data_IF_531559757918
#
_entry.id   IF_531559757918
#
_cell.length_a   1.000
_cell.length_b   1.000
_cell.length_c   1.000
_cell.angle_alpha   90.00
_cell.angle_beta   90.00
_cell.angle_gamma   90.00
#
_symmetry.space_group_name_H-M   'P 1'
#
loop_
_entity.id
_entity.type
_entity.pdbx_description
1 polymer ?
#
# COMPACT_ATOMS: atom_id res chain seq x y z
N UNK A 1 4.57 44.94 -6.12
CA UNK A 1 3.63 44.30 -6.02
C UNK A 1 3.32 42.76 -6.20
N UNK A 2 3.32 42.51 -5.49
CA UNK A 2 3.67 40.55 -5.11
C UNK A 2 2.67 39.97 -6.09
N UNK A 3 2.68 39.65 -7.57
CA UNK A 3 1.32 38.90 -7.99
C UNK A 3 1.78 37.51 -7.34
N UNK A 4 0.30 37.35 -6.58
CA UNK A 4 0.53 35.93 -6.08
C UNK A 4 0.18 34.87 -6.93
N UNK A 5 0.54 33.37 -7.08
CA UNK A 5 0.02 32.87 -8.96
C UNK A 5 -1.24 32.21 -7.90
N UNK A 6 -2.42 32.54 -9.18
CA UNK A 6 -3.35 31.75 -8.36
C UNK A 6 -3.79 30.52 -8.23
N UNK A 7 -4.23 30.12 -6.84
CA UNK A 7 -4.54 28.59 -6.26
C UNK A 7 -5.13 28.01 -6.91
N UNK A 8 -5.17 27.21 -7.74
CA UNK A 8 -6.04 26.03 -8.06
C UNK A 8 -5.82 25.37 -7.29
N UNK A 9 -5.42 24.78 -5.89
CA UNK A 9 -5.75 24.06 -5.26
C UNK A 9 -7.23 23.71 -4.43
N UNK A 10 -7.41 22.71 -3.84
CA UNK A 10 -9.04 22.85 -3.04
C UNK A 10 -9.91 23.17 -3.92
N UNK A 11 -10.66 23.60 -4.78
CA UNK A 11 -11.67 24.10 -5.38
C UNK A 11 -12.76 23.26 -5.29
N UNK A 12 -12.72 22.29 -6.01
CA UNK A 12 -14.01 20.84 -5.84
C UNK A 12 -13.49 19.30 -5.36
N UNK A 13 -14.24 19.32 -4.20
CA UNK A 13 -14.13 18.24 -3.51
C UNK A 13 -12.79 18.42 -3.14
N UNK A 14 -11.51 19.17 -2.96
CA UNK A 14 -10.20 19.45 -2.59
C UNK A 14 -9.26 19.08 -3.70
N UNK A 15 -9.68 18.99 -5.04
CA UNK A 15 -9.02 18.63 -6.41
C UNK A 15 -8.33 19.88 -6.42
N UNK A 16 -7.51 19.70 -7.15
CA UNK A 16 -6.91 20.95 -8.37
C UNK A 16 -7.85 21.04 -10.00
N UNK A 17 -7.88 22.43 -9.93
CA UNK A 17 -8.36 22.88 -10.99
C UNK A 17 -7.44 22.96 -12.03
N UNK A 18 -7.30 22.26 -13.07
CA UNK A 18 -6.50 22.11 -14.68
C UNK A 18 -6.92 23.37 -15.21
N UNK A 19 -6.37 24.14 -15.60
CA UNK A 19 -6.56 25.53 -16.61
C UNK A 19 -5.14 25.73 -17.49
N UNK A 20 -4.09 25.26 -17.65
CA UNK A 20 -3.31 25.39 -18.30
C UNK A 20 -3.53 25.03 -20.60
N UNK A 21 -5.01 24.25 -20.08
CA UNK A 21 -5.12 23.59 -21.73
C UNK A 21 -6.40 24.42 -22.04
N UNK A 22 -7.24 25.09 -21.23
CA UNK A 22 -8.60 25.48 -21.57
C UNK A 22 -9.30 24.14 -21.00
N UNK A 23 -8.78 23.45 -20.89
CA UNK A 23 -9.95 22.06 -20.70
C UNK A 23 -10.69 22.02 -19.23
N UNK A 24 -10.68 23.09 -18.15
CA UNK A 24 -10.94 23.24 -17.27
C UNK A 24 -12.07 22.08 -16.32
N UNK A 25 -10.79 21.40 -16.63
CA UNK A 25 -11.19 19.79 -15.66
C UNK A 25 -10.92 20.23 -13.64
N UNK A 26 -10.94 19.33 -13.38
CA UNK A 26 -10.48 18.87 -11.79
C UNK A 26 -9.64 17.73 -12.06
N UNK A 27 -8.09 17.76 -11.64
CA UNK A 27 -7.09 16.67 -11.67
C UNK A 27 -7.75 15.62 -10.35
N UNK A 28 -8.83 14.15 -10.63
CA UNK A 28 -8.57 13.48 -9.32
C UNK A 28 -7.67 12.14 -9.43
N UNK A 29 -6.72 12.41 -9.13
CA UNK A 29 -5.39 11.94 -9.23
C UNK A 29 -5.12 11.54 -10.81
N UNK A 30 -5.60 10.41 -10.84
CA UNK A 30 -5.36 9.23 -12.21
C UNK A 30 -6.51 9.45 -13.36
N UNK A 31 -7.83 10.29 -12.77
CA UNK A 31 -8.66 10.37 -13.69
C UNK A 31 -8.88 12.24 -13.66
N UNK A 32 -9.19 13.04 -14.97
CA UNK A 32 -9.97 14.17 -15.04
C UNK A 32 -11.32 14.19 -14.75
N UNK A 33 -12.01 14.84 -13.89
CA UNK A 33 -13.30 15.24 -14.03
C UNK A 33 -13.81 16.83 -14.90
N UNK A 34 -14.68 16.63 -16.42
CA UNK A 34 -15.44 17.35 -16.50
C UNK A 34 -16.47 17.73 -15.80
N UNK A 35 -16.42 18.81 -15.90
CA UNK A 35 -17.26 19.49 -14.44
C UNK A 35 -18.46 19.83 -15.83
N UNK A 36 -18.46 19.88 -17.02
CA UNK A 36 -19.19 19.82 -18.28
C UNK A 36 -19.71 19.61 -18.16
N UNK A 37 -19.73 17.97 -18.74
CA UNK A 37 -20.68 16.58 -18.53
C UNK A 37 -20.69 16.02 -17.53
N UNK A 38 -19.97 16.16 -16.37
CA UNK A 38 -20.05 15.87 -15.22
C UNK A 38 -19.83 14.26 -15.06
N UNK A 39 -18.76 13.92 -16.11
CA UNK A 39 -18.01 12.69 -15.99
C UNK A 39 -16.23 12.77 -15.79
N UNK A 40 -16.17 11.36 -15.76
CA UNK A 40 -14.41 11.38 -16.06
C UNK A 40 -14.57 11.45 -17.85
N UNK A 41 -12.62 11.68 -17.96
CA UNK A 41 -12.86 11.67 -19.47
C UNK A 41 -11.32 10.83 -19.85
N UNK A 42 -11.21 9.43 -18.66
CA UNK A 42 -10.91 8.20 -18.50
C UNK A 42 -11.74 7.24 -17.78
N UNK A 43 -11.33 5.93 -18.97
CA UNK A 43 -11.85 4.67 -17.66
C UNK A 43 -11.19 4.32 -15.95
N UNK A 44 -12.50 4.41 -15.41
CA UNK A 44 -12.42 3.72 -13.93
C UNK A 44 -10.90 2.63 -14.16
N UNK A 45 -10.15 2.29 -13.32
CA UNK A 45 -8.97 1.52 -12.98
C UNK A 45 -9.75 0.64 -12.29
N UNK A 46 -10.93 0.91 -11.81
CA UNK A 46 -12.09 -0.03 -11.08
C UNK A 46 -13.37 -0.56 -12.03
N UNK A 47 -13.83 -0.19 -13.19
CA UNK A 47 -14.05 -0.78 -13.95
C UNK A 47 -14.94 -2.25 -13.93
N UNK A 48 -13.56 -2.92 -13.48
CA UNK A 48 -14.50 -4.46 -13.53
C UNK A 48 -14.44 -4.84 -11.89
N UNK A 49 -14.67 -4.20 -11.38
CA UNK A 49 -15.04 -4.28 -9.74
C UNK A 49 -16.53 -3.71 -9.51
N UNK A 50 -16.70 -2.51 -10.73
CA UNK A 50 -18.36 -1.72 -10.76
C UNK A 50 -18.96 -2.22 -12.04
N UNK A 51 -19.21 -3.69 -12.78
CA UNK A 51 -19.63 -3.66 -14.23
C UNK A 51 -21.51 -3.12 -14.51
N UNK A 52 -21.55 -3.25 -13.33
CA UNK A 52 -22.97 -2.54 -13.41
C UNK A 52 -23.00 -0.77 -13.22
N UNK A 53 -21.88 -0.34 -13.38
CA UNK A 53 -21.77 1.18 -13.63
C UNK A 53 -20.81 2.12 -14.85
N UNK A 54 -20.91 2.74 -15.58
CA UNK A 54 -20.61 3.24 -16.49
C UNK A 54 -18.93 3.21 -15.85
N UNK A 55 -18.25 3.09 -16.73
CA UNK A 55 -16.50 3.30 -16.45
C UNK A 55 -16.13 4.63 -16.22
N UNK A 56 -17.16 5.63 -16.70
CA UNK A 56 -16.82 7.61 -16.64
C UNK A 56 -17.55 7.92 -14.97
N UNK A 57 -18.56 6.95 -14.76
CA UNK A 57 -19.10 7.74 -13.77
C UNK A 57 -18.60 8.37 -13.06
N UNK A 58 -18.90 9.63 -12.17
CA UNK A 58 -18.81 10.18 -11.41
C UNK A 58 -19.32 10.05 -9.85
N UNK A 59 -18.94 9.78 -8.91
CA UNK A 59 -19.64 9.56 -7.68
C UNK A 59 -21.44 9.35 -7.55
N UNK A 60 -20.84 8.12 -8.52
CA UNK A 60 -22.48 7.50 -8.57
C UNK A 60 -23.77 8.26 -9.35
N UNK A 61 -23.11 9.17 -10.11
CA UNK A 61 -24.43 9.93 -10.37
C UNK A 61 -25.17 10.90 -9.44
N UNK A 62 -24.51 10.69 -8.01
CA UNK A 62 -25.15 11.48 -6.46
C UNK A 62 -23.67 12.35 -6.11
N UNK A 63 -23.02 13.82 -6.74
CA UNK A 63 -22.37 14.18 -6.09
C UNK A 63 -22.56 15.01 -4.96
N UNK A 64 -23.80 15.67 -4.40
CA UNK A 64 -24.20 15.97 -3.70
C UNK A 64 -24.04 14.88 -2.61
N UNK A 65 -24.64 13.30 -2.27
CA UNK A 65 -24.58 12.78 -1.26
C UNK A 65 -22.97 12.21 -0.82
N UNK A 66 -22.19 11.76 -2.05
CA UNK A 66 -21.62 10.95 -2.15
C UNK A 66 -19.24 12.17 -2.68
N UNK A 67 -18.66 11.83 -1.98
CA UNK A 67 -17.46 12.17 -2.84
C UNK A 67 -16.74 10.86 -3.18
N UNK A 68 -16.03 11.56 -4.17
CA UNK A 68 -15.23 10.58 -5.36
C UNK A 68 -13.72 9.99 -4.42
N UNK A 69 -13.75 9.03 -4.11
CA UNK A 69 -12.83 8.56 -3.30
C UNK A 69 -11.85 7.68 -4.41
N UNK A 70 -10.76 7.88 -4.35
CA UNK A 70 -9.87 7.07 -5.29
C UNK A 70 -9.30 5.76 -4.86
N UNK A 71 -9.56 5.37 -3.79
CA UNK A 71 -9.55 4.31 -3.23
C UNK A 71 -10.46 2.94 -1.99
N UNK A 72 -10.93 2.29 -2.73
CA UNK A 72 -12.01 2.01 -1.85
C UNK A 72 -12.14 0.44 -1.09
N UNK A 73 -10.50 0.05 -1.31
CA UNK A 73 -10.32 -1.17 -0.79
C UNK A 73 -9.39 -1.80 0.63
N UNK A 74 -9.24 -0.71 0.90
CA UNK A 74 -8.36 -0.74 2.67
C UNK A 74 -9.22 -0.52 3.84
N UNK A 75 -9.59 -1.45 4.29
CA UNK A 75 -10.39 -1.52 5.46
C UNK A 75 -9.80 -2.12 6.81
N UNK A 76 -10.58 -0.57 7.85
CA UNK A 76 -10.36 -1.74 9.24
C UNK A 76 -11.42 -2.12 9.58
N UNK A 77 -10.93 -3.45 10.21
CA UNK A 77 -12.22 -3.61 11.11
C UNK A 77 -11.91 -3.26 12.44
N UNK A 78 -13.28 -3.33 12.90
CA UNK A 78 -13.20 -2.26 14.22
C UNK A 78 -14.56 -2.95 15.43
N UNK A 79 -14.41 -3.88 16.05
CA UNK A 79 -16.10 -3.87 16.94
C UNK A 79 -16.59 -4.23 16.17
N UNK A 80 -16.62 -5.17 15.41
CA UNK A 80 -18.33 -5.20 14.07
C UNK A 80 -18.36 -4.50 13.25
N UNK A 81 -17.62 -3.53 13.17
CA UNK A 81 -17.30 -2.47 11.97
C UNK A 81 -16.61 -2.37 10.80
N UNK A 82 -16.52 -2.78 9.66
CA UNK A 82 -15.89 -2.28 8.80
C UNK A 82 -15.24 -1.06 8.25
N UNK A 83 -14.23 -0.11 8.12
CA UNK A 83 -14.44 1.15 8.16
C UNK A 83 -13.51 1.53 7.03
N UNK A 84 -13.75 2.04 5.97
CA UNK A 84 -12.76 2.31 5.22
C UNK A 84 -11.53 3.43 5.47
N UNK A 85 -10.25 3.07 5.06
CA UNK A 85 -9.26 3.91 5.30
C UNK A 85 -8.73 4.40 4.14
N UNK A 86 -8.98 5.68 3.62
CA UNK A 86 -8.21 6.53 2.92
C UNK A 86 -7.87 7.93 2.80
N UNK A 87 -6.33 7.89 2.50
CA UNK A 87 -5.44 8.92 2.77
C UNK A 87 -5.81 9.81 4.17
N UNK A 88 -6.36 8.95 5.07
CA UNK A 88 -6.34 9.67 6.60
C UNK A 88 -7.40 10.05 6.91
N UNK A 89 -8.16 9.52 5.78
CA UNK A 89 -9.83 9.35 6.03
C UNK A 89 -10.55 8.08 6.51
N UNK A 90 -11.06 8.09 7.12
CA UNK A 90 -12.59 6.98 7.99
C UNK A 90 -13.78 6.99 7.04
N UNK A 91 -13.89 6.06 6.51
CA UNK A 91 -15.13 6.28 5.67
C UNK A 91 -16.35 4.93 6.20
N UNK A 92 -17.34 4.99 5.88
CA UNK A 92 -18.57 4.06 6.04
C UNK A 92 -18.40 3.45 4.95
N UNK A 93 -19.33 2.17 4.38
CA UNK A 93 -18.79 2.12 2.74
C UNK A 93 -19.83 2.32 1.86
N UNK A 94 -20.68 3.66 2.37
CA UNK A 94 -21.46 4.13 1.29
C UNK A 94 -20.74 6.17 1.53
N UNK A 95 -19.92 6.02 1.17
CA UNK A 95 -18.63 6.90 1.25
C UNK A 95 -18.86 7.93 2.37
N UNK A 96 -20.02 7.97 3.63
CA UNK A 96 -19.74 9.16 4.09
C UNK A 96 -19.08 9.08 5.59
N UNK A 97 -18.61 9.78 6.46
CA UNK A 97 -17.74 9.90 7.06
C UNK A 97 -18.06 8.82 8.55
N UNK A 98 -17.03 7.96 9.09
CA UNK A 98 -17.51 7.56 10.04
C UNK A 98 -17.32 8.03 11.14
N UNK A 99 -18.68 7.62 11.90
CA UNK A 99 -18.80 8.54 13.25
C UNK A 99 -18.95 7.32 14.29
N UNK A 100 -18.72 6.27 14.07
CA UNK A 100 -19.31 4.95 15.03
C UNK A 100 -18.41 4.74 16.38
N UNK A 101 -18.11 3.23 16.49
CA UNK A 101 -17.60 2.65 17.52
C UNK A 101 -15.78 3.32 17.36
N UNK A 102 -15.22 3.63 18.59
CA UNK A 102 -13.79 4.17 18.47
C UNK A 102 -13.18 5.76 18.27
N UNK A 103 -14.65 6.30 17.67
CA UNK A 103 -14.48 7.82 17.07
C UNK A 103 -15.52 8.64 18.08
N UNK A 104 -14.66 9.77 19.04
CA UNK A 104 -14.97 10.70 20.28
C UNK A 104 -15.01 11.83 19.59
N UNK A 105 -16.29 12.68 18.81
CA UNK A 105 -16.41 13.81 18.58
C UNK A 105 -16.34 14.62 19.51
N UNK A 106 -15.12 15.51 19.81
CA UNK A 106 -15.21 16.47 20.92
C UNK A 106 -16.29 18.25 21.06
N UNK A 107 -16.30 18.27 21.74
CA UNK A 107 -17.28 19.83 21.72
C UNK A 107 -16.95 21.09 20.62
N UNK A 108 -15.52 20.89 20.43
CA UNK A 108 -14.74 22.00 19.31
C UNK A 108 -15.08 21.17 17.98
N UNK A 109 -15.73 19.84 17.94
CA UNK A 109 -15.71 19.66 16.68
C UNK A 109 -14.40 18.38 15.78
N UNK A 110 -13.55 18.57 16.65
CA UNK A 110 -12.06 17.81 16.72
C UNK A 110 -12.71 16.24 17.27
N UNK A 111 -12.28 14.99 16.13
CA UNK A 111 -12.11 13.79 16.54
C UNK A 111 -10.77 12.87 17.14
N UNK A 112 -11.58 12.45 18.15
CA UNK A 112 -10.52 11.94 18.70
C UNK A 112 -10.79 10.08 18.83
N UNK A 113 -9.65 9.55 17.81
CA UNK A 113 -9.86 7.70 17.95
C UNK A 113 -9.70 6.96 19.18
N UNK A 114 -9.70 5.97 19.48
CA UNK A 114 -9.32 5.40 20.53
C UNK A 114 -9.53 3.68 20.18
N UNK A 115 -8.55 3.14 21.00
CA UNK A 115 -8.58 1.91 21.10
C UNK A 115 -7.77 1.24 19.80
N UNK A 116 -8.49 0.26 18.95
CA UNK A 116 -7.39 -0.73 18.17
C UNK A 116 -7.53 0.45 16.53
N UNK A 117 -8.68 1.14 16.63
CA UNK A 117 -8.88 2.03 15.59
C UNK A 117 -7.82 3.56 15.41
N UNK A 118 -7.56 3.82 16.81
CA UNK A 118 -6.36 5.08 17.08
C UNK A 118 -5.18 4.18 16.63
N UNK A 119 -5.01 3.19 16.95
CA UNK A 119 -3.52 2.58 16.12
C UNK A 119 -3.25 1.91 15.09
N UNK A 120 -4.37 1.70 14.80
CA UNK A 120 -4.02 1.26 13.25
C UNK A 120 -4.00 2.06 12.55
N UNK A 121 -5.23 3.16 12.48
CA UNK A 121 -5.15 4.28 11.65
C UNK A 121 -3.85 5.29 12.00
N UNK A 122 -3.25 5.30 12.71
CA UNK A 122 -1.90 6.05 13.12
C UNK A 122 -0.59 5.42 12.81
N UNK A 123 -0.63 4.08 12.31
CA UNK A 123 0.11 3.08 11.38
C UNK A 123 -0.07 3.71 10.52
N UNK A 124 -0.71 3.46 9.89
CA UNK A 124 -1.03 3.55 8.32
C UNK A 124 -0.58 5.13 7.86
N UNK A 125 -1.23 6.01 8.84
CA UNK A 125 -0.73 7.15 8.31
C UNK A 125 0.87 7.52 8.64
N UNK A 126 1.26 6.95 9.65
CA UNK A 126 2.96 6.86 9.48
C UNK A 126 3.78 6.23 8.53
N UNK A 127 2.96 5.16 7.93
CA UNK A 127 3.60 4.63 6.75
C UNK A 127 3.32 5.52 5.92
N UNK A 128 2.16 6.12 5.26
CA UNK A 128 1.34 6.79 4.30
C UNK A 128 2.70 8.42 4.04
N UNK A 129 3.09 8.69 5.06
CA UNK A 129 3.81 9.88 5.82
C UNK A 129 5.28 10.42 4.75
N UNK A 130 5.44 8.89 4.15
CA UNK A 130 7.29 8.12 3.39
C UNK A 130 6.84 7.24 2.53
N UNK A 131 7.95 7.89 1.13
CA UNK A 131 7.60 6.78 -0.02
C UNK A 131 7.36 5.62 -0.26
N UNK A 132 7.92 4.94 0.54
CA UNK A 132 7.88 3.44 0.39
C UNK A 132 6.74 2.45 1.05
N UNK A 133 6.21 3.25 2.68
CA UNK A 133 5.31 3.10 3.12
C UNK A 133 4.12 3.39 2.46
N UNK A 134 4.03 4.66 1.93
CA UNK A 134 2.61 4.97 0.52
C UNK A 134 2.90 4.16 0.05
N UNK A 135 3.55 3.94 -1.06
CA UNK A 135 3.62 2.76 -1.59
C UNK A 135 2.67 2.22 -2.00
N UNK A 136 2.72 1.13 -0.36
CA UNK A 136 2.36 -0.17 -0.59
C UNK A 136 0.88 0.35 0.36
N UNK A 137 0.83 1.23 0.78
CA UNK A 137 -0.66 1.77 1.35
C UNK A 137 -1.72 1.90 -0.06
N UNK A 138 -0.98 3.20 -0.76
CA UNK A 138 -1.44 3.31 -2.18
C UNK A 138 -2.13 2.37 -3.03
N UNK A 139 -1.34 1.58 -3.25
CA UNK A 139 -1.53 -0.15 -4.07
C UNK A 139 -3.11 -0.74 -3.50
N UNK A 140 -2.71 -1.37 -1.95
CA UNK A 140 -3.84 -1.68 -1.64
C UNK A 140 -5.21 -0.80 -1.42
N UNK A 141 -5.31 0.41 -1.31
CA UNK A 141 -6.19 1.15 -1.67
C UNK A 141 -6.84 1.25 -2.63
N UNK A 142 -5.79 1.10 -3.73
CA UNK A 142 -6.03 0.64 -5.26
C UNK A 142 -6.35 -0.15 -5.79
N UNK A 143 -6.35 -1.35 -5.53
CA UNK A 143 -6.79 -2.37 -5.46
C UNK A 143 -7.90 -2.64 -5.76
N UNK A 144 -8.39 -3.90 -6.99
CA UNK A 144 -9.68 -4.13 -7.02
C UNK A 144 -10.36 -5.25 -5.99
N UNK A 145 -9.24 -5.78 -5.10
CA UNK A 145 -9.73 -6.79 -4.02
C UNK A 145 -10.03 -5.86 -2.83
N UNK A 146 -10.68 -6.38 -1.95
CA UNK A 146 -10.64 -5.72 -0.72
C UNK A 146 -9.59 -6.28 0.51
N UNK A 147 -9.00 -6.01 1.13
CA UNK A 147 -8.27 -5.82 2.44
C UNK A 147 -8.80 -6.02 3.46
N UNK A 148 -8.85 -6.36 4.44
CA UNK A 148 -9.27 -6.04 6.08
C UNK A 148 -8.11 -6.10 6.76
N UNK A 149 -7.80 -4.96 7.86
CA UNK A 149 -6.87 -5.03 8.93
C UNK A 149 -7.73 -5.20 9.87
N UNK A 150 -7.92 -6.43 11.08
CA UNK A 150 -8.68 -7.11 12.10
C UNK A 150 -7.46 -6.98 13.35
N UNK A 151 -7.94 -6.53 14.55
CA UNK A 151 -7.39 -6.53 15.63
C UNK A 151 -6.55 -8.33 16.04
N UNK A 152 -5.20 -8.05 16.32
CA UNK A 152 -4.39 -9.19 17.29
C UNK A 152 -4.13 -9.21 18.27
N UNK A 153 -3.88 -10.25 18.70
CA UNK A 153 -3.47 -10.19 19.92
C UNK A 153 -2.26 -11.92 19.89
N UNK A 154 -1.71 -12.15 18.72
CA UNK A 154 -0.85 -13.19 18.54
C UNK A 154 0.29 -12.93 17.38
N UNK A 155 0.36 -11.74 17.51
CA UNK A 155 1.18 -10.96 16.50
C UNK A 155 0.82 -10.56 15.09
N UNK A 156 1.53 -10.48 14.14
CA UNK A 156 0.92 -9.95 12.81
C UNK A 156 1.48 -10.58 11.81
N UNK A 157 0.28 -10.36 11.01
CA UNK A 157 0.04 -11.80 9.74
C UNK A 157 -0.87 -11.52 8.15
N UNK A 158 -0.52 -11.94 7.37
CA UNK A 158 -1.26 -11.92 6.28
C UNK A 158 -2.07 -12.91 6.25
N UNK A 159 -3.06 -13.17 5.50
CA UNK A 159 -3.71 -14.37 5.20
C UNK A 159 -4.55 -14.30 3.66
N UNK A 160 -3.88 -15.06 3.03
CA UNK A 160 -4.28 -14.58 1.48
C UNK A 160 -5.65 -15.31 1.24
N UNK A 161 -6.15 -16.12 1.84
CA UNK A 161 -7.30 -17.01 1.60
C UNK A 161 -8.63 -15.65 1.57
N UNK A 162 -8.50 -15.02 2.70
CA UNK A 162 -9.58 -13.76 3.15
C UNK A 162 -9.27 -12.12 3.20
N UNK A 163 -7.69 -12.18 2.52
CA UNK A 163 -7.30 -11.18 2.20
C UNK A 163 -7.54 -10.08 3.57
N UNK A 164 -6.86 -10.98 4.44
CA UNK A 164 -6.93 -10.65 6.16
C UNK A 164 -5.46 -10.15 6.86
N UNK A 165 -5.40 -8.73 7.35
CA UNK A 165 -3.73 -8.61 7.45
C UNK A 165 -4.36 -8.61 9.05
N UNK A 166 -4.25 -9.42 9.65
CA UNK A 166 -4.06 -8.98 11.57
C UNK A 166 -2.96 -8.62 12.25
N UNK A 167 -3.11 -7.31 12.68
CA UNK A 167 -2.31 -6.62 13.12
C UNK A 167 -2.71 -6.64 14.98
N UNK A 168 -1.35 -6.92 15.44
CA UNK A 168 -1.09 -7.19 17.28
C UNK A 168 -0.06 -5.60 17.20
N UNK A 169 -1.14 -4.63 17.81
CA UNK A 169 -0.76 -2.89 17.47
C UNK A 169 -0.27 -2.97 19.20
N UNK A 170 0.50 -4.16 20.10
CA UNK A 170 1.71 -4.67 21.39
C UNK A 170 2.72 -4.91 20.80
N UNK A 171 2.50 -5.67 19.06
CA UNK A 171 3.93 -6.34 19.17
C UNK A 171 5.16 -5.50 18.53
N UNK A 172 6.07 -5.38 19.55
CA UNK A 172 7.31 -4.28 19.43
C UNK A 172 8.80 -5.29 19.00
N UNK A 173 8.61 -6.91 18.36
CA UNK A 173 9.38 -7.48 18.34
C UNK A 173 9.33 -8.01 16.87
N UNK A 174 10.42 -8.01 15.83
CA UNK A 174 10.60 -8.17 14.98
C UNK A 174 11.74 -9.36 14.17
N UNK A 175 12.34 -9.10 13.56
CA UNK A 175 13.81 -10.12 13.12
C UNK A 175 14.74 -8.87 13.90
N UNK A 176 15.95 -9.90 13.46
CA UNK A 176 17.62 -9.36 14.36
C UNK A 176 17.60 -7.99 13.38
N UNK A 177 18.01 -6.56 13.51
CA UNK A 177 18.27 -5.48 13.45
C UNK A 177 19.65 -5.42 13.51
N UNK A 178 20.47 -4.41 13.29
CA UNK A 178 21.74 -3.85 12.90
C UNK A 178 22.44 -3.56 14.29
N UNK A 179 21.78 -2.95 15.42
CA UNK A 179 21.96 -3.00 16.66
C UNK A 179 21.94 -4.11 17.39
N UNK A 180 21.82 -5.20 16.83
CA UNK A 180 22.05 -6.74 17.64
C UNK A 180 20.27 -6.90 18.32
N UNK A 181 19.40 -6.24 18.06
CA UNK A 181 18.40 -6.51 18.77
C UNK A 181 16.92 -6.72 17.67
N UNK A 182 15.68 -7.02 18.59
CA UNK A 182 14.52 -7.70 17.70
C UNK A 182 13.49 -6.52 17.85
N UNK A 183 14.23 -5.11 18.31
CA UNK A 183 12.62 -3.97 18.52
C UNK A 183 12.62 -3.27 17.06
N UNK A 184 11.50 -3.00 17.10
CA UNK A 184 10.85 -2.61 16.20
C UNK A 184 9.52 -1.70 16.38
N UNK A 185 9.38 -0.36 16.21
CA UNK A 185 8.01 0.27 16.04
C UNK A 185 6.85 -0.67 15.27
N UNK A 186 5.81 -0.30 15.73
CA UNK A 186 4.97 -1.10 15.51
C UNK A 186 4.29 -1.08 14.29
N UNK A 187 4.25 -0.08 13.32
CA UNK A 187 3.65 0.50 12.01
C UNK A 187 4.87 -0.25 11.07
N UNK A 188 6.44 -0.64 11.78
CA UNK A 188 6.84 -1.15 10.57
C UNK A 188 6.64 -2.97 10.26
N UNK A 189 5.84 -3.59 11.39
CA UNK A 189 5.39 -4.79 11.68
C UNK A 189 3.81 -4.85 10.51
N UNK A 190 3.13 -3.87 11.24
CA UNK A 190 1.98 -3.37 9.70
C UNK A 190 2.12 -3.38 8.16
N UNK A 191 3.22 -2.81 8.03
CA UNK A 191 3.88 -2.25 6.72
C UNK A 191 4.73 -3.89 6.05
N UNK A 192 5.14 -4.69 6.95
CA UNK A 192 4.88 -6.06 6.75
C UNK A 192 4.63 -6.72 6.07
N UNK A 193 2.94 -6.91 6.74
CA UNK A 193 1.89 -7.33 6.16
C UNK A 193 1.17 -7.55 5.10
N UNK A 194 1.05 -5.64 5.06
CA UNK A 194 0.44 -5.40 3.97
C UNK A 194 1.39 -5.51 2.82
N UNK A 195 2.92 -5.27 3.04
CA UNK A 195 3.81 -6.20 1.46
C UNK A 195 3.37 -7.36 1.44
N UNK A 196 2.99 -8.38 2.14
CA UNK A 196 2.38 -9.83 1.55
C UNK A 196 0.88 -9.51 1.04
N UNK A 197 0.05 -8.47 1.59
CA UNK A 197 -1.02 -8.05 0.88
C UNK A 197 -0.55 -7.34 -0.61
N UNK A 198 0.16 -6.89 -1.20
CA UNK A 198 0.75 -6.33 -2.39
C UNK A 198 1.43 -7.62 -3.07
N UNK A 199 1.79 -8.45 -2.33
CA UNK A 199 2.82 -9.55 -3.33
C UNK A 199 1.24 -10.30 -3.57
N UNK A 200 0.25 -10.49 -3.33
CA UNK A 200 -1.09 -11.02 -3.47
C UNK A 200 -1.81 -10.29 -4.61
N UNK A 201 -1.75 -9.22 -4.08
CA UNK A 201 -2.57 -8.45 -5.29
C UNK A 201 -2.04 -8.39 -6.83
N UNK A 202 -0.39 -8.63 -6.63
CA UNK A 202 0.30 -8.78 -7.93
C UNK A 202 -0.05 -10.25 -8.37
N UNK A 203 -0.68 -11.04 -8.06
CA UNK A 203 -0.27 -12.58 -8.35
C UNK A 203 1.44 -13.04 -7.97
N UNK A 204 1.97 -12.35 -7.23
CA UNK A 204 3.76 -12.92 -6.96
C UNK A 204 3.36 -13.49 -5.63
N UNK A 205 2.72 -14.15 -4.87
CA UNK A 205 2.96 -14.34 -3.47
C UNK A 205 3.27 -15.94 -3.57
N UNK A 206 4.47 -16.12 -3.06
CA UNK A 206 5.08 -17.48 -2.83
C UNK A 206 5.00 -18.09 -1.74
N UNK A 207 4.08 -18.71 -1.03
CA UNK A 207 3.93 -19.44 0.32
C UNK A 207 4.82 -20.69 0.15
N UNK A 208 5.34 -21.02 -0.84
CA UNK A 208 6.55 -22.34 -0.93
C UNK A 208 7.71 -21.79 0.26
N UNK A 209 7.98 -22.60 1.31
CA UNK A 209 9.33 -22.39 1.94
C UNK A 209 10.33 -22.91 1.03
N UNK A 210 10.71 -21.68 1.07
CA UNK A 210 12.58 -21.77 0.72
C UNK A 210 13.73 -22.80 1.69
N UNK A 211 14.24 -24.37 1.36
CA UNK A 211 14.86 -25.37 1.20
C UNK A 211 16.08 -24.46 2.38
N UNK A 212 16.72 -23.63 1.49
CA UNK A 212 17.88 -23.09 2.27
C UNK A 212 17.94 -22.15 3.36
N UNK A 213 17.05 -22.07 3.93
CA UNK A 213 16.66 -21.42 4.92
C UNK A 213 15.09 -21.70 5.89
N UNK A 214 14.64 -22.51 5.60
CA UNK A 214 13.28 -22.48 5.91
C UNK A 214 11.99 -21.80 6.48
N UNK A 215 12.23 -20.28 5.45
CA UNK A 215 11.14 -19.94 5.75
C UNK A 215 10.75 -19.67 4.26
N UNK A 216 9.14 -19.09 4.03
CA UNK A 216 8.33 -18.84 2.57
C UNK A 216 8.95 -17.82 1.83
N UNK A 217 9.15 -18.07 0.62
CA UNK A 217 9.26 -17.13 -0.38
C UNK A 217 9.00 -15.67 -0.41
N UNK A 218 8.02 -16.07 0.13
CA UNK A 218 6.73 -14.25 0.38
C UNK A 218 7.98 -13.82 1.45
N UNK A 219 8.78 -14.09 2.18
CA UNK A 219 9.43 -12.96 3.22
C UNK A 219 10.35 -12.21 2.77
N UNK A 220 10.83 -12.88 1.57
CA UNK A 220 11.76 -12.18 0.75
C UNK A 220 11.57 -10.80 0.47
N UNK A 221 9.91 -10.21 -0.11
CA UNK A 221 9.67 -9.34 -0.66
C UNK A 221 9.22 -8.37 0.55
N UNK A 222 8.37 -8.91 1.65
CA UNK A 222 8.31 -8.40 2.53
C UNK A 222 9.45 -7.90 3.58
N UNK A 223 10.02 -8.10 4.05
CA UNK A 223 11.15 -7.87 4.84
C UNK A 223 12.39 -7.00 4.24
N UNK A 224 12.00 -7.10 2.75
CA UNK A 224 12.75 -6.06 1.78
C UNK A 224 11.98 -5.22 1.83
N UNK A 225 11.07 -4.52 1.67
CA UNK A 225 9.76 -3.54 1.95
C UNK A 225 10.02 -3.32 3.43
N UNK A 226 9.98 -3.76 4.33
CA UNK A 226 9.87 -3.70 5.43
C UNK A 226 11.35 -2.40 6.02
N UNK A 227 12.40 -3.46 5.27
CA UNK A 227 13.82 -2.70 5.54
C UNK A 227 14.19 -1.35 4.34
N UNK A 228 13.30 -0.64 3.46
CA UNK A 228 12.59 0.14 2.90
C UNK A 228 12.04 1.24 4.01
N UNK A 229 10.95 0.88 4.19
CA UNK A 229 10.27 2.03 5.17
C UNK A 229 11.35 1.77 6.44
N UNK A 230 12.30 0.88 7.02
CA UNK A 230 12.81 1.48 8.20
C UNK A 230 14.34 2.67 7.93
N UNK A 231 14.54 2.50 6.61
CA UNK A 231 15.49 2.98 5.98
C UNK A 231 14.89 4.60 5.97
N UNK A 232 13.77 4.90 5.02
CA UNK A 232 13.25 5.74 5.08
C UNK A 232 12.80 6.31 6.55
N UNK A 233 12.87 5.67 7.48
CA UNK A 233 11.81 6.25 8.85
C UNK A 233 13.43 6.85 9.94
N UNK A 234 14.94 6.07 9.17
CA UNK A 234 16.22 6.20 9.97
C UNK A 234 15.93 5.45 11.40
N UNK A 235 15.35 3.73 11.14
CA UNK A 235 15.30 2.58 11.51
C UNK A 235 16.60 1.97 11.31
N UNK A 236 16.90 1.39 11.98
CA UNK A 236 18.22 0.31 12.01
C UNK A 236 17.10 -0.71 11.48
N UNK A 237 17.84 -1.80 10.18
CA UNK A 237 17.59 -2.25 9.29
C UNK A 237 17.63 -4.05 9.52
N UNK A 238 16.26 -4.60 9.39
CA UNK A 238 16.02 -5.82 9.65
C UNK A 238 17.69 -6.44 8.63
N UNK A 239 18.35 -7.33 9.36
CA UNK A 239 19.88 -8.73 8.67
C UNK A 239 19.17 -9.89 8.37
N UNK A 240 18.08 -10.37 9.35
CA UNK A 240 17.76 -11.60 8.65
C UNK A 240 16.40 -11.93 8.74
N UNK A 241 16.26 -13.43 8.31
CA UNK A 241 14.27 -13.51 7.98
C UNK A 241 13.40 -14.19 9.21
N UNK A 242 14.52 -14.72 9.76
CA UNK A 242 13.75 -15.62 11.02
C UNK A 242 14.88 -15.96 11.79
N UNK A 243 14.42 -16.59 12.89
CA UNK A 243 14.73 -17.97 14.07
C UNK A 243 14.58 -19.13 13.21
N UNK A 244 16.04 -20.40 13.57
CA UNK A 244 15.11 -21.90 13.27
C UNK A 244 14.89 -22.35 14.67
N UNK A 245 14.41 -23.20 14.39
CA UNK A 245 14.10 -24.02 15.45
C UNK A 245 15.13 -24.16 16.80
N UNK A 246 16.22 -24.13 17.24
CA UNK A 246 17.20 -23.81 17.80
C UNK A 246 17.58 -22.24 17.88
N UNK A 247 16.81 -21.03 17.81
CA UNK A 247 16.87 -19.66 17.69
C UNK A 247 18.17 -19.52 17.12
N UNK A 248 18.78 -19.62 15.74
CA UNK A 248 19.63 -19.52 15.71
C UNK A 248 19.18 -18.70 14.27
N UNK A 249 19.92 -17.33 14.11
CA UNK A 249 19.33 -16.27 13.09
C UNK A 249 19.67 -16.76 11.64
N UNK A 250 18.69 -16.99 10.55
CA UNK A 250 18.85 -17.93 9.43
C UNK A 250 18.34 -16.63 8.46
N UNK A 251 19.37 -16.74 7.24
CA UNK A 251 19.02 -16.05 6.09
C UNK A 251 18.99 -14.57 6.08
N UNK A 252 20.52 -14.74 5.79
CA UNK A 252 20.70 -12.37 5.27
C UNK A 252 20.09 -12.09 4.50
N UNK A 253 19.88 -10.60 5.20
CA UNK A 253 18.42 -9.40 4.17
C UNK A 253 19.47 -8.50 3.50
N UNK A 254 21.16 -8.34 4.04
CA UNK A 254 21.66 -7.51 3.50
C UNK A 254 22.98 -8.05 3.20
N UNK A 255 23.49 -7.31 2.06
CA UNK A 255 25.36 -7.42 1.77
C UNK A 255 26.12 -6.23 2.13
N UNK A 256 27.09 -6.32 2.99
CA UNK A 256 27.79 -5.40 3.50
C UNK A 256 27.61 -4.97 4.75
N UNK A 257 28.25 -4.04 5.72
CA UNK A 257 27.75 -3.59 6.88
C UNK A 257 27.83 -2.05 7.07
N UNK A 258 27.72 -1.15 5.82
CA UNK A 258 28.03 -0.29 6.09
C UNK A 258 26.48 0.55 6.61
N UNK A 259 26.68 2.27 6.13
CA UNK A 259 25.34 3.21 6.46
C UNK A 259 24.41 2.43 5.30
N UNK A 260 24.44 1.90 4.03
CA UNK A 260 23.71 2.01 3.01
C UNK A 260 24.17 0.50 2.77
N UNK A 261 23.49 -0.40 3.29
CA UNK A 261 23.61 -1.82 3.20
C UNK A 261 22.77 -1.91 1.54
N UNK A 262 23.34 -2.95 0.78
CA UNK A 262 22.29 -3.49 -0.23
C UNK A 262 21.62 -4.65 -0.47
N UNK A 263 20.62 -4.58 -0.63
CA UNK A 263 19.52 -5.60 -0.30
C UNK A 263 20.12 -6.87 -0.99
N UNK A 264 20.06 -8.43 -0.31
CA UNK A 264 20.40 -9.32 -1.30
C UNK A 264 19.25 -9.91 -1.91
N UNK A 265 18.10 -9.46 -2.11
CA UNK A 265 17.03 -9.98 -2.62
C UNK A 265 17.04 -9.09 -3.73
N UNK A 266 17.11 -7.60 -4.25
CA UNK A 266 17.69 -6.99 -5.29
C UNK A 266 18.79 -6.72 -5.09
N UNK A 267 19.69 -7.17 -5.85
CA UNK A 267 21.44 -6.62 -6.24
C UNK A 267 21.09 -5.13 -6.68
N UNK A 268 22.30 -4.17 -6.31
CA UNK A 268 22.22 -3.32 -6.84
C UNK A 268 21.03 -2.02 -5.94
N UNK A 269 20.26 -2.08 -5.28
CA UNK A 269 19.65 -1.78 -4.55
C UNK A 269 19.46 -1.12 -3.27
N UNK A 270 20.69 -0.07 -2.83
CA UNK A 270 20.61 0.44 -1.35
C UNK A 270 19.91 0.69 -0.26
N UNK A 271 19.81 0.75 0.59
CA UNK A 271 19.01 1.41 1.75
C UNK A 271 19.17 2.37 2.03
N UNK A 272 18.77 3.61 1.66
CA UNK A 272 18.61 4.78 2.09
C UNK A 272 20.17 5.74 1.22
N UNK A 273 20.26 5.20 0.24
CA UNK A 273 21.54 5.80 -1.35
C UNK A 273 20.62 6.79 -1.65
N UNK A 274 21.51 7.60 -2.65
CA UNK A 274 20.81 8.73 -3.73
C UNK A 274 19.73 7.63 -4.80
N UNK A 275 19.70 6.41 -5.25
CA UNK A 275 19.41 5.66 -5.89
C UNK A 275 18.08 5.13 -4.89
N UNK A 276 17.32 5.96 -4.05
CA UNK A 276 16.44 4.80 -2.93
C UNK A 276 15.00 5.76 -3.65
N UNK A 277 14.90 6.59 -5.02
CA UNK A 277 13.27 6.91 -5.39
C UNK A 277 13.07 5.96 -6.09
N UNK A 278 11.96 5.19 -5.40
CA UNK A 278 10.99 4.83 -5.93
C UNK A 278 11.11 3.80 -7.64
N UNK A 279 11.17 2.97 -7.84
CA UNK A 279 10.68 1.88 -8.56
C UNK A 279 10.28 0.71 -7.77
N UNK A 280 8.44 0.54 -7.61
CA UNK A 280 8.09 -0.68 -7.25
C UNK A 280 8.56 -1.33 -8.80
N UNK A 281 9.13 -2.62 -9.68
CA UNK A 281 9.29 -2.79 -11.01
C UNK A 281 7.69 -3.11 -10.46
N UNK A 282 7.06 -2.54 -11.59
CA UNK A 282 5.54 -2.67 -12.39
C UNK A 282 5.86 -4.33 -12.35
N UNK A 283 5.22 -4.95 -12.58
CA UNK A 283 5.02 -6.77 -12.63
C UNK A 283 5.09 -6.22 -14.06
N UNK A 284 6.35 -6.73 -14.65
CA UNK A 284 6.21 -6.40 -16.33
C UNK A 284 5.28 -7.56 -16.61
N UNK A 285 4.56 -7.93 -17.82
CA UNK A 285 3.95 -8.82 -18.13
C UNK A 285 5.55 -9.77 -18.48
N UNK A 286 4.82 -11.21 -18.18
CA UNK A 286 5.86 -12.29 -18.02
C UNK A 286 6.02 -13.02 -19.15
N UNK A 287 7.09 -12.02 -19.88
CA UNK A 287 7.48 -12.41 -21.53
C UNK A 287 7.55 -14.02 -21.31
N UNK A 288 6.03 -14.95 -21.95
CA UNK A 288 6.19 -15.93 -21.78
C UNK A 288 7.43 -15.96 -23.12
N UNK A 289 8.82 -16.72 -23.32
CA UNK A 289 9.51 -16.83 -23.96
C UNK A 289 8.47 -18.25 -25.15
N UNK A 290 7.83 -18.14 -25.89
CA UNK A 290 7.53 -19.16 -26.86
C UNK A 290 8.73 -20.02 -26.97
N UNK A 291 8.29 -21.50 -26.73
CA UNK A 291 9.63 -22.45 -27.79
C UNK A 291 9.37 -22.45 -28.69
N UNK A 292 10.91 -22.24 -29.73
CA UNK A 292 11.45 -21.77 -30.74
C UNK A 292 10.92 -22.69 -31.72
N UNK A 293 10.21 -21.89 -32.60
CA UNK A 293 9.46 -22.85 -33.82
C UNK A 293 10.95 -23.05 -34.37
N UNK A 294 11.79 -24.18 -34.45
CA UNK A 294 12.80 -24.14 -36.04
C UNK A 294 11.96 -24.21 -37.72
N UNK A 295 12.02 -23.17 -38.42
CA UNK A 295 11.46 -22.66 -39.66
C UNK A 295 11.99 -24.30 -40.50
N UNK A 296 10.53 -25.23 -40.84
CA UNK A 296 10.61 -26.05 -41.99
C UNK A 296 11.07 -25.49 -43.41
N UNK A 297 12.26 -25.56 -43.73
CA UNK A 297 12.78 -25.67 -45.26
C UNK A 297 11.42 -26.08 -45.96
N UNK A 298 10.76 -25.26 -46.19
CA UNK A 298 10.31 -25.47 -47.86
C UNK A 298 11.19 -24.89 -48.69
N UNK A 299 11.96 -25.86 -49.48
CA UNK A 299 12.16 -25.86 -50.81
C UNK A 299 11.18 -25.65 -51.89
N UNK A 300 10.90 -24.77 -53.34
CA UNK A 300 10.36 -24.73 -54.11
C UNK A 300 11.67 -24.23 -55.15
N UNK A 301 11.48 -24.78 -56.19
CA UNK A 301 10.86 -25.32 -56.92
C UNK A 301 10.24 -26.97 -57.13
#
# INVERSE_FOLDING_TARGET
MVNGVENNYQKFQGQEEEKELGKNTYAFQWRDYDPAIARFNKIDRFAEKYVSHSPYVFTKNNPIMYQEIAGDSLWIEHKGNKILYEDGNLMNADGTAYTGKGVKVKKDGSIKLKGFLKKATNALNTLSSKDAGNSIVDELQSSTDNYSIVSSSSGNSYDPNTNTISFDTSSKNGGLNQDGNTRRPTFVGLGHELAHGVDDDRGTLNMRVDASFGFRNAEKFSTHMENQIRAEHGISLRTHYGQDANGNWQGSLLLGNGRTPESRYYPGYHYGGINSRITLPSAGPVLIINPIVIPTINKLP
#
